data_IF_513659581907
#
_entry.id   IF_513659581907
#
_cell.length_a   1.000
_cell.length_b   1.000
_cell.length_c   1.000
_cell.angle_alpha   90.00
_cell.angle_beta   90.00
_cell.angle_gamma   90.00
#
_symmetry.space_group_name_H-M   'P 1'
#
loop_
_entity.id
_entity.type
_entity.pdbx_description
1 polymer ?
#
# COMPACT_ATOMS: atom_id res chain seq x y z
N UNK A 1 13.67 -8.01 -18.49
CA UNK A 1 12.74 -7.96 -17.85
C UNK A 1 11.89 -7.23 -16.45
N UNK A 2 11.34 -6.08 -17.11
CA UNK A 2 10.87 -5.10 -15.43
C UNK A 2 10.51 -6.08 -14.14
N UNK A 3 10.89 -5.64 -13.04
CA UNK A 3 10.15 -6.44 -12.00
C UNK A 3 10.10 -5.68 -11.12
N UNK A 4 8.64 -6.00 -10.49
CA UNK A 4 7.63 -5.48 -9.45
C UNK A 4 7.20 -6.35 -8.14
N UNK A 5 7.90 -5.55 -7.17
CA UNK A 5 7.44 -6.14 -5.78
C UNK A 5 6.24 -5.57 -5.67
N UNK A 6 5.36 -6.33 -5.15
CA UNK A 6 3.67 -5.77 -4.49
C UNK A 6 3.52 -6.24 -3.21
N UNK A 7 3.55 -5.53 -2.01
CA UNK A 7 3.50 -6.02 -0.25
C UNK A 7 1.53 -6.00 -0.17
N UNK A 8 1.00 -7.10 0.13
CA UNK A 8 -0.42 -6.94 0.09
C UNK A 8 -1.10 -7.07 -1.29
N UNK A 9 -0.68 -7.68 -1.95
CA UNK A 9 -1.31 -7.84 -3.40
C UNK A 9 -2.41 -8.80 -3.52
N UNK A 10 -2.36 -9.43 -2.41
CA UNK A 10 -3.64 -10.65 -2.54
C UNK A 10 -5.15 -10.37 -2.74
N UNK A 11 -5.25 -8.88 -2.50
CA UNK A 11 -6.24 -8.45 -2.82
C UNK A 11 -6.63 -6.48 -2.47
N UNK A 12 -7.92 -6.28 -2.87
CA UNK A 12 -8.09 -4.64 -2.78
C UNK A 12 -7.38 -4.04 -3.39
N UNK A 13 -6.59 -2.70 -3.20
CA UNK A 13 -5.50 -1.79 -3.62
C UNK A 13 -4.00 -2.56 -4.38
N UNK A 14 -3.60 -3.40 -3.25
CA UNK A 14 -2.44 -4.32 -3.72
C UNK A 14 -2.47 -5.32 -5.02
N UNK A 15 -3.88 -5.82 -5.06
CA UNK A 15 -4.60 -6.75 -5.94
C UNK A 15 -4.71 -5.80 -7.59
N UNK A 16 -4.95 -5.06 -7.12
CA UNK A 16 -5.77 -4.01 -8.62
C UNK A 16 -3.97 -3.18 -8.73
N UNK A 17 -2.94 -2.82 -7.96
CA UNK A 17 -1.77 -2.41 -8.17
C UNK A 17 -0.80 -3.64 -9.37
N UNK A 18 -1.30 -4.95 -8.59
CA UNK A 18 -0.26 -5.85 -9.41
C UNK A 18 -0.74 -6.42 -10.13
N UNK A 19 -1.61 -5.91 -11.02
CA UNK A 19 -2.76 -6.08 -12.07
C UNK A 19 -2.27 -5.25 -13.11
N UNK A 20 -2.25 -4.36 -12.53
CA UNK A 20 -2.24 -2.82 -13.39
C UNK A 20 -0.62 -2.90 -13.70
N UNK A 21 0.55 -3.49 -13.07
CA UNK A 21 1.90 -3.50 -13.46
C UNK A 21 2.09 -5.00 -14.09
N UNK A 22 1.11 -5.39 -14.33
CA UNK A 22 1.45 -7.00 -15.45
C UNK A 22 1.11 -6.39 -16.93
N UNK A 23 2.23 -7.44 -17.57
CA UNK A 23 1.68 -7.14 -19.31
C UNK A 23 3.37 -7.48 -20.23
N UNK A 24 3.39 -7.76 -21.09
CA UNK A 24 4.57 -8.13 -21.85
C UNK A 24 6.01 -7.20 -21.25
N UNK A 25 6.66 -8.51 -21.17
CA UNK A 25 8.09 -8.48 -20.90
C UNK A 25 8.34 -7.61 -19.02
N UNK A 26 6.86 -8.15 -17.74
CA UNK A 26 6.82 -7.77 -16.99
C UNK A 26 6.98 -9.07 -15.92
N UNK A 27 7.53 -9.04 -14.93
CA UNK A 27 7.19 -10.21 -13.50
C UNK A 27 7.35 -9.46 -12.54
N UNK A 28 5.78 -9.82 -12.24
CA UNK A 28 5.29 -9.47 -10.61
C UNK A 28 5.39 -9.88 -9.74
N UNK A 29 6.44 -9.58 -8.69
CA UNK A 29 6.17 -10.59 -7.22
C UNK A 29 4.97 -9.97 -6.42
N UNK A 30 3.92 -10.93 -6.10
CA UNK A 30 3.20 -10.57 -5.39
C UNK A 30 3.34 -10.90 -3.91
N UNK A 31 3.25 -10.44 -2.92
CA UNK A 31 3.66 -10.67 -1.89
C UNK A 31 2.29 -10.26 -0.61
N UNK A 32 1.85 -11.39 -0.18
CA UNK A 32 0.91 -11.52 1.41
C UNK A 32 1.04 -12.58 2.10
N UNK A 33 0.45 -12.65 3.52
CA UNK A 33 0.42 -14.02 4.22
C UNK A 33 -0.58 -14.93 3.81
N UNK A 34 -1.73 -14.90 3.09
CA UNK A 34 -2.34 -15.65 2.59
C UNK A 34 -2.23 -16.10 1.37
N UNK A 35 -1.55 -17.80 1.62
CA UNK A 35 -1.34 -18.05 0.41
C UNK A 35 -2.36 -18.27 -1.03
N UNK A 36 -3.24 -18.79 -0.64
CA UNK A 36 -4.41 -18.44 -1.61
C UNK A 36 -4.37 -17.28 -2.53
N UNK A 37 -4.23 -16.40 -1.45
CA UNK A 37 -4.43 -15.30 -2.48
C UNK A 37 -3.93 -14.44 -2.95
N UNK A 38 -2.62 -14.59 -2.61
CA UNK A 38 -1.42 -13.92 -3.70
C UNK A 38 -1.05 -15.08 -5.32
N UNK A 39 -1.42 -16.48 -5.26
CA UNK A 39 -1.81 -17.67 -5.99
C UNK A 39 -2.99 -17.17 -6.57
N UNK A 40 -4.23 -16.96 -6.16
CA UNK A 40 -5.04 -16.45 -7.21
C UNK A 40 -4.57 -15.09 -7.70
N UNK A 41 -4.29 -14.33 -7.53
CA UNK A 41 -3.65 -12.77 -7.55
C UNK A 41 -3.10 -13.79 -9.05
N UNK A 42 -1.47 -14.25 -9.16
CA UNK A 42 -0.25 -14.32 -9.80
C UNK A 42 -0.85 -15.32 -10.80
N UNK A 43 -2.25 -16.57 -10.73
CA UNK A 43 -2.78 -17.04 -11.56
C UNK A 43 -3.10 -16.19 -12.74
N UNK A 44 -4.39 -14.64 -11.94
CA UNK A 44 -5.12 -14.18 -12.80
C UNK A 44 -3.42 -13.19 -13.75
N UNK A 45 -2.66 -12.95 -13.79
CA UNK A 45 -1.55 -12.01 -14.21
C UNK A 45 -1.14 -13.01 -15.36
N UNK A 46 -0.89 -14.35 -14.86
CA UNK A 46 -0.47 -14.97 -16.22
C UNK A 46 -1.34 -15.15 -17.37
N UNK A 47 -2.47 -15.55 -16.76
CA UNK A 47 -3.50 -15.49 -17.72
C UNK A 47 -4.10 -14.16 -18.50
N UNK A 48 -3.41 -13.40 -17.87
CA UNK A 48 -3.89 -11.98 -19.12
C UNK A 48 -2.01 -11.49 -19.82
N UNK A 49 -1.51 -12.61 -19.66
CA UNK A 49 -0.43 -12.69 -20.65
C UNK A 49 1.30 -12.19 -19.79
N UNK A 50 0.97 -11.59 -18.15
CA UNK A 50 2.20 -10.92 -17.90
C UNK A 50 2.90 -12.42 -17.17
N UNK A 51 4.29 -12.11 -16.35
CA UNK A 51 4.76 -13.31 -15.34
C UNK A 51 4.31 -12.81 -14.12
N UNK A 52 4.60 -13.93 -13.20
CA UNK A 52 3.84 -13.55 -11.96
C UNK A 52 4.62 -14.62 -10.85
N UNK A 53 4.95 -14.13 -9.83
CA UNK A 53 5.76 -14.89 -8.65
C UNK A 53 4.85 -14.68 -7.09
N UNK A 54 4.29 -15.37 -6.91
CA UNK A 54 3.52 -15.45 -5.85
C UNK A 54 4.69 -16.01 -4.43
N UNK A 55 4.27 -14.85 -2.97
CA UNK A 55 5.56 -14.96 -2.41
C UNK A 55 4.43 -14.84 -0.95
N UNK A 56 4.40 -16.11 -0.06
CA UNK A 56 3.62 -15.78 1.40
C UNK A 56 4.71 -14.89 2.14
N UNK A 57 3.76 -14.14 2.32
CA UNK A 57 5.03 -13.14 3.44
C UNK A 57 4.62 -12.65 4.20
N UNK A 58 4.65 -12.93 5.93
CA UNK A 58 3.99 -11.64 6.65
C UNK A 58 5.39 -10.44 6.93
N UNK A 59 4.90 -9.22 6.17
CA UNK A 59 5.69 -8.36 6.78
C UNK A 59 6.58 -7.86 7.95
N UNK A 60 5.31 -8.38 8.83
CA UNK A 60 5.78 -7.81 10.25
C UNK A 60 7.01 -9.09 10.97
N UNK A 61 7.68 -10.22 10.23
CA UNK A 61 8.20 -10.70 10.44
C UNK A 61 9.93 -10.73 9.68
N UNK A 62 10.89 -10.42 10.00
CA UNK A 62 12.04 -10.06 9.48
C UNK A 62 12.46 -11.41 8.55
N UNK A 63 12.23 -12.67 9.74
CA UNK A 63 12.62 -14.29 8.49
C UNK A 63 11.83 -14.61 7.24
N UNK A 64 10.59 -13.76 7.51
CA UNK A 64 9.42 -14.26 6.54
C UNK A 64 9.88 -13.81 5.29
N UNK A 65 9.82 -12.06 5.09
CA UNK A 65 10.50 -11.25 4.40
C UNK A 65 12.01 -11.26 3.95
N UNK A 66 12.92 -12.23 4.74
CA UNK A 66 14.21 -12.72 4.41
C UNK A 66 14.02 -13.55 3.20
N UNK A 67 12.87 -14.57 3.51
CA UNK A 67 12.91 -16.04 2.82
C UNK A 67 11.93 -15.34 1.94
N UNK A 68 11.11 -14.90 2.47
CA UNK A 68 9.99 -14.18 -0.12
C UNK A 68 11.43 -13.10 -0.55
N UNK A 69 12.27 -12.48 0.43
CA UNK A 69 13.43 -11.61 -0.48
C UNK A 69 14.26 -12.96 -1.13
N UNK A 70 14.51 -14.08 -0.30
CA UNK A 70 15.64 -15.41 -1.36
C UNK A 70 14.90 -16.00 -2.08
N UNK A 71 13.83 -16.16 -2.02
CA UNK A 71 13.00 -16.68 -3.08
C UNK A 71 12.68 -15.97 -4.30
N UNK A 72 12.62 -14.64 -4.10
CA UNK A 72 12.46 -13.62 -5.16
C UNK A 72 13.77 -13.51 -6.12
N UNK A 73 14.84 -13.70 -5.32
CA UNK A 73 16.19 -13.39 -6.03
C UNK A 73 16.36 -15.07 -6.93
N UNK A 74 15.76 -15.69 -6.49
CA UNK A 74 15.61 -16.76 -7.27
C UNK A 74 15.58 -16.80 -8.63
N UNK A 75 14.77 -16.00 -8.74
CA UNK A 75 13.89 -15.87 -9.86
C UNK A 75 14.30 -14.33 -10.96
N UNK A 76 14.76 -13.59 -10.09
CA UNK A 76 15.18 -12.58 -10.97
C UNK A 76 16.50 -11.85 -9.77
N UNK A 77 17.75 -11.25 -10.87
CA UNK A 77 18.29 -10.52 -9.91
C UNK A 77 17.99 -9.01 -9.35
N UNK A 78 16.98 -8.35 -9.95
CA UNK A 78 16.79 -6.94 -9.59
C UNK A 78 15.21 -6.88 -9.31
N UNK A 79 14.86 -5.61 -9.04
CA UNK A 79 13.52 -4.98 -8.43
C UNK A 79 13.75 -3.55 -8.85
N UNK A 80 12.44 -3.56 -10.36
CA UNK A 80 12.73 -1.83 -10.59
C UNK A 80 11.81 -1.17 -10.04
N UNK A 81 10.60 -1.99 -9.71
CA UNK A 81 9.64 -1.13 -8.70
C UNK A 81 9.06 -1.88 -7.57
N UNK A 82 8.77 -1.23 -6.19
CA UNK A 82 8.50 -1.83 -4.84
C UNK A 82 7.38 -0.62 -4.85
N UNK A 83 6.03 -1.71 -4.68
CA UNK A 83 4.96 -0.96 -3.61
C UNK A 83 4.87 -1.55 -2.75
N UNK A 84 4.96 -0.57 -1.42
CA UNK A 84 4.61 -0.97 0.20
C UNK A 84 3.35 -0.71 0.05
N UNK A 85 1.97 -1.72 -0.48
CA UNK A 85 0.73 -1.69 0.03
C UNK A 85 0.22 -2.24 1.55
N UNK A 86 0.97 -3.06 1.90
CA UNK A 86 0.49 -4.27 2.77
C UNK A 86 0.32 -3.41 4.39
N UNK A 87 -0.72 -3.40 4.56
CA UNK A 87 -1.18 -2.50 5.64
C UNK A 87 -2.90 -3.16 6.23
N UNK A 88 -2.61 -2.83 7.67
CA UNK A 88 -3.75 -2.81 8.55
C UNK A 88 -4.62 -2.09 9.17
N UNK A 89 -5.67 -1.48 8.74
CA UNK A 89 -6.92 -0.69 9.59
C UNK A 89 -7.17 -0.67 11.23
N UNK A 90 -7.87 -0.07 11.23
CA UNK A 90 -8.59 -0.10 12.22
C UNK A 90 -9.13 0.97 13.24
N UNK A 91 -9.92 1.51 14.04
CA UNK A 91 -10.55 2.64 15.38
C UNK A 91 -10.18 2.11 16.71
N UNK A 92 -9.70 2.64 17.70
CA UNK A 92 -10.42 2.12 18.94
C UNK A 92 -9.61 3.55 20.08
N UNK A 93 -10.86 3.93 20.75
CA UNK A 93 -9.83 4.91 21.43
C UNK A 93 -8.92 4.52 22.47
N UNK A 94 -7.86 5.52 22.98
CA UNK A 94 -7.14 5.40 23.88
C UNK A 94 -7.10 5.39 25.18
N UNK A 95 -8.45 5.54 25.55
CA UNK A 95 -8.57 4.93 27.01
C UNK A 95 -8.99 3.71 27.07
N UNK A 96 -8.52 2.66 27.33
CA UNK A 96 -8.97 1.12 27.48
C UNK A 96 -8.54 0.66 25.95
N UNK A 97 -7.81 0.77 25.16
CA UNK A 97 -7.24 0.04 23.85
C UNK A 97 -6.40 -0.58 24.36
N UNK A 98 -6.51 -1.80 23.71
CA UNK A 98 -5.33 -2.91 23.63
C UNK A 98 -3.96 -2.54 23.07
N UNK A 99 -3.14 -2.40 23.52
CA UNK A 99 -1.39 -2.15 23.54
C UNK A 99 -1.20 -3.47 22.34
N UNK A 100 -1.47 -4.33 22.28
CA UNK A 100 -0.97 -5.48 20.98
C UNK A 100 -1.71 -5.03 19.92
N UNK A 101 -3.03 -4.31 20.00
CA UNK A 101 -3.77 -4.19 18.89
C UNK A 101 -2.73 -2.59 18.45
N UNK A 102 -2.62 -1.66 18.76
CA UNK A 102 -2.11 -0.72 18.59
C UNK A 102 -0.96 -0.94 17.73
N UNK A 103 -0.12 -1.84 18.43
CA UNK A 103 1.33 -2.51 18.15
C UNK A 103 1.24 -2.87 16.66
N UNK A 104 0.19 -3.63 16.53
CA UNK A 104 -0.04 -4.80 15.74
C UNK A 104 -0.05 -3.59 14.25
N UNK A 105 -0.66 -2.27 14.66
CA UNK A 105 -1.48 -1.28 13.35
C UNK A 105 0.15 -0.77 13.30
N UNK A 106 1.19 -0.38 13.76
CA UNK A 106 2.29 0.17 14.05
C UNK A 106 3.45 -0.77 13.16
N UNK A 107 3.80 -2.16 13.65
CA UNK A 107 4.27 -2.73 13.67
C UNK A 107 4.19 -3.67 11.73
N UNK A 108 2.68 -3.75 11.67
CA UNK A 108 2.26 -3.67 9.87
C UNK A 108 2.77 -3.04 9.39
N UNK A 109 2.30 -1.49 9.18
CA UNK A 109 2.42 -0.12 8.54
C UNK A 109 3.78 0.32 8.61
N UNK A 110 4.43 0.60 9.37
CA UNK A 110 5.97 1.05 9.79
C UNK A 110 6.55 0.38 9.72
N UNK A 111 6.43 -0.45 10.42
CA UNK A 111 7.66 -1.75 10.56
C UNK A 111 8.27 -2.17 9.44
N UNK A 112 6.90 -3.00 9.11
CA UNK A 112 6.78 -4.18 7.42
C UNK A 112 7.22 -3.33 6.66
N UNK A 113 6.77 -1.87 6.12
CA UNK A 113 6.90 -1.27 4.97
C UNK A 113 8.75 -1.34 5.39
N UNK A 114 9.51 -0.79 6.28
CA UNK A 114 10.73 -0.78 6.46
C UNK A 114 11.77 -1.90 6.13
N UNK A 115 11.14 -3.07 6.94
CA UNK A 115 11.56 -4.56 6.49
C UNK A 115 11.69 -4.88 4.75
N UNK A 116 10.39 -4.88 4.61
CA UNK A 116 10.47 -4.85 3.04
C UNK A 116 11.17 -3.85 2.11
N UNK A 117 11.51 -2.31 2.68
CA UNK A 117 12.13 -2.02 1.74
C UNK A 117 13.48 -2.36 1.75
N UNK A 118 14.15 -2.19 3.26
CA UNK A 118 15.51 -2.49 3.91
C UNK A 118 15.88 -3.44 2.84
N UNK A 119 14.88 -4.79 2.47
CA UNK A 119 15.57 -6.12 1.75
C UNK A 119 15.12 -5.61 0.51
N UNK A 120 14.99 -5.20 -0.32
CA UNK A 120 14.39 -4.54 -1.81
C UNK A 120 15.08 -3.56 -1.83
N UNK A 121 15.98 -2.43 -1.60
CA UNK A 121 17.03 -1.43 -1.97
C UNK A 121 18.19 -1.99 -2.08
N UNK A 122 19.12 -3.29 -1.88
CA UNK A 122 19.81 -3.54 -2.41
C UNK A 122 19.75 -4.12 -3.77
N UNK A 123 18.48 -4.60 -4.17
CA UNK A 123 18.37 -5.36 -5.56
C UNK A 123 17.73 -4.56 -6.45
N UNK A 124 17.27 -2.80 -5.99
CA UNK A 124 17.28 -1.86 -6.65
C UNK A 124 18.12 -0.95 -7.62
N UNK A 125 17.98 -1.20 -9.56
CA UNK A 125 18.70 -0.71 -10.25
C UNK A 125 18.86 0.61 -9.97
N UNK A 126 20.08 1.39 -10.82
CA UNK A 126 19.67 3.17 -10.97
C UNK A 126 18.50 3.17 -11.47
N UNK A 127 17.67 4.22 -10.95
CA UNK A 127 15.80 4.71 -11.54
C UNK A 127 15.46 3.80 -11.10
N UNK A 128 15.50 2.88 -9.66
CA UNK A 128 14.52 2.46 -9.82
C UNK A 128 12.92 3.18 -9.18
N UNK A 129 12.01 2.62 -8.74
CA UNK A 129 10.52 3.44 -8.20
C UNK A 129 10.56 2.80 -6.99
N UNK A 130 10.14 3.57 -6.17
CA UNK A 130 9.67 3.00 -4.34
C UNK A 130 8.18 3.65 -4.54
N UNK A 131 6.61 3.62 -4.59
CA UNK A 131 5.14 3.54 -4.20
C UNK A 131 4.84 3.24 -2.61
N UNK A 132 4.71 4.18 -2.14
CA UNK A 132 4.42 3.70 -0.67
C UNK A 132 2.63 4.00 -0.46
N UNK A 133 1.87 2.53 -0.14
CA UNK A 133 0.92 3.26 0.05
C UNK A 133 0.32 3.89 1.63
N UNK A 134 0.20 5.34 1.82
CA UNK A 134 -0.01 5.84 2.73
C UNK A 134 -2.07 5.84 2.89
N UNK A 135 -2.66 7.30 3.22
CA UNK A 135 -4.30 7.20 3.79
C UNK A 135 -3.89 8.91 3.54
N UNK A 136 -5.25 9.03 3.56
CA UNK A 136 -5.64 10.87 3.73
C UNK A 136 -5.40 10.94 5.56
N UNK A 137 -6.02 9.83 6.42
CA UNK A 137 -5.03 9.97 7.49
C UNK A 137 -3.99 9.56 7.98
N UNK A 138 -3.15 9.73 7.05
CA UNK A 138 -1.44 10.25 7.20
C UNK A 138 -1.39 12.23 7.41
N UNK A 139 -2.76 12.34 6.54
CA UNK A 139 -2.75 14.04 6.70
C UNK A 139 -3.65 14.78 7.84
N UNK A 140 -4.47 14.14 8.39
CA UNK A 140 -5.25 14.53 9.28
C UNK A 140 -5.76 13.71 10.07
N UNK A 141 -6.17 13.72 11.33
CA UNK A 141 -6.56 12.81 12.64
C UNK A 141 -8.44 12.78 12.59
N UNK A 142 -8.23 11.85 12.86
CA UNK A 142 -10.02 11.19 13.30
C UNK A 142 -10.03 10.36 14.31
N UNK A 143 -10.82 11.04 15.48
CA UNK A 143 -11.12 10.31 16.62
C UNK A 143 -11.17 8.88 16.53
N UNK A 144 -10.18 8.13 17.82
CA UNK A 144 -10.21 6.77 17.92
C UNK A 144 -9.57 6.26 16.72
N UNK A 145 -8.66 6.60 15.48
CA UNK A 145 -7.45 6.29 14.42
C UNK A 145 -6.41 6.87 15.05
N UNK A 146 -5.72 6.63 16.21
CA UNK A 146 -4.86 7.21 16.87
C UNK A 146 -3.69 6.45 16.17
N UNK A 147 -3.50 4.81 16.06
CA UNK A 147 -2.56 4.31 15.72
C UNK A 147 -2.42 4.39 14.19
N UNK A 148 -3.75 3.96 13.38
CA UNK A 148 -3.81 4.19 12.14
C UNK A 148 -3.19 5.34 11.40
N UNK A 149 -3.57 6.86 11.98
CA UNK A 149 -3.40 7.77 11.90
C UNK A 149 -1.87 8.25 12.05
N UNK A 150 -0.95 8.10 13.29
CA UNK A 150 0.34 7.54 13.66
C UNK A 150 1.10 7.22 12.33
N UNK A 151 0.71 5.50 12.24
CA UNK A 151 1.25 5.29 11.07
C UNK A 151 1.53 5.38 9.88
N UNK A 152 -0.16 6.15 9.23
CA UNK A 152 0.50 6.56 7.80
C UNK A 152 1.12 8.18 7.79
N UNK A 153 0.97 8.99 8.92
CA UNK A 153 1.69 9.91 9.18
C UNK A 153 3.67 9.40 8.60
N UNK A 154 3.68 8.26 9.73
CA UNK A 154 4.99 7.96 9.60
C UNK A 154 5.38 7.51 8.15
N UNK A 155 4.58 6.61 7.61
CA UNK A 155 5.01 6.46 6.14
C UNK A 155 4.83 7.44 5.38
N UNK A 156 4.62 8.69 5.44
CA UNK A 156 4.95 10.14 4.38
C UNK A 156 5.95 10.66 5.15
N UNK A 157 6.51 10.32 6.70
CA UNK A 157 8.15 10.75 6.65
C UNK A 157 8.79 9.94 6.19
N UNK A 158 8.65 8.49 6.67
CA UNK A 158 9.49 8.17 6.09
C UNK A 158 9.58 8.41 4.20
N UNK A 159 8.59 8.06 3.73
CA UNK A 159 8.79 8.51 1.90
C UNK A 159 9.94 9.49 1.99
N UNK A 160 9.37 10.36 2.78
CA UNK A 160 10.52 12.16 2.18
C UNK A 160 11.95 11.76 2.74
N UNK A 161 12.10 11.38 3.82
CA UNK A 161 13.55 10.57 4.13
C UNK A 161 14.10 10.15 3.08
N UNK A 162 13.34 8.61 2.83
CA UNK A 162 13.87 7.72 1.76
C UNK A 162 14.79 8.36 0.21
N UNK A 163 13.69 9.40 0.04
CA UNK A 163 13.36 9.73 -1.12
C UNK A 163 14.89 10.50 -1.50
N UNK A 164 14.79 11.27 -0.26
CA UNK A 164 16.37 12.22 -0.20
C UNK A 164 17.36 11.14 -0.36
N UNK A 165 17.57 10.29 0.58
CA UNK A 165 19.08 8.93 0.72
C UNK A 165 18.84 8.31 -0.31
N UNK A 166 18.16 7.93 -1.36
CA UNK A 166 18.10 7.10 -2.52
C UNK A 166 18.27 8.10 -3.71
N UNK A 167 18.40 9.31 -3.62
CA UNK A 167 18.68 10.18 -4.59
C UNK A 167 20.27 10.03 -5.41
N UNK A 168 20.88 9.46 -4.98
CA UNK A 168 22.72 9.03 -5.47
C UNK A 168 21.77 7.70 -6.75
N UNK A 169 21.22 7.02 -6.23
CA UNK A 169 21.06 6.18 -7.11
C UNK A 169 19.99 6.31 -7.78
N UNK A 170 19.24 7.66 -8.02
CA UNK A 170 18.08 8.17 -9.14
C UNK A 170 16.71 7.47 -8.94
N UNK A 171 16.99 6.52 -6.84
CA UNK A 171 15.66 5.94 -6.97
C UNK A 171 14.63 7.01 -6.73
N UNK A 172 13.18 7.08 -7.72
CA UNK A 172 12.41 8.03 -7.12
C UNK A 172 11.59 7.11 -5.90
N UNK A 173 11.50 7.75 -4.62
CA UNK A 173 9.95 7.70 -3.60
C UNK A 173 8.75 8.28 -3.42
N UNK A 174 7.76 8.11 -3.72
CA UNK A 174 6.31 8.44 -3.40
C UNK A 174 5.76 7.65 -2.62
N UNK A 175 4.73 8.34 -1.96
CA UNK A 175 3.52 7.97 -1.56
C UNK A 175 2.22 8.55 -1.85
N UNK A 176 1.21 7.58 -2.32
CA UNK A 176 -0.42 7.46 -2.27
C UNK A 176 -0.73 7.81 -0.90
N UNK A 177 -1.76 8.56 -0.99
CA UNK A 177 -3.12 8.78 0.00
C UNK A 177 -4.13 8.55 -0.35
N UNK A 178 -4.54 7.69 -0.12
CA UNK A 178 -6.48 7.20 -0.71
C UNK A 178 -7.08 7.54 0.28
N UNK A 179 -8.29 7.84 -0.05
CA UNK A 179 -9.44 8.51 0.72
C UNK A 179 -10.22 7.02 0.90
N UNK A 180 -11.45 7.28 1.05
CA UNK A 180 -12.31 5.77 0.51
C UNK A 180 -12.04 5.02 -0.39
N UNK A 181 -11.71 3.78 -0.01
CA UNK A 181 -11.21 3.04 -1.58
C UNK A 181 -12.62 1.68 -1.43
N UNK A 182 -13.08 1.21 -2.49
CA UNK A 182 -13.94 0.21 -2.33
C UNK A 182 -13.75 -0.99 -2.14
N UNK A 183 -13.21 -1.65 -1.11
CA UNK A 183 -11.97 -2.44 -0.07
C UNK A 183 -12.88 -3.31 0.51
N UNK A 184 -12.57 -4.37 1.36
CA UNK A 184 -13.01 -4.84 2.86
C UNK A 184 -12.43 -4.88 4.05
N UNK A 185 -11.69 -3.53 3.80
CA UNK A 185 -11.20 -2.36 4.63
C UNK A 185 -11.70 -1.06 4.85
N UNK A 186 -11.98 -1.02 3.85
CA UNK A 186 -13.19 0.58 4.08
C UNK A 186 -14.94 0.01 4.58
N UNK A 187 -15.05 -1.32 4.06
CA UNK A 187 -16.37 -1.85 4.27
C UNK A 187 -16.51 -2.06 6.15
N UNK A 188 -15.35 -2.45 6.56
CA UNK A 188 -15.14 -2.75 7.52
C UNK A 188 -14.62 -1.39 8.64
N UNK A 189 -14.57 -0.42 8.35
CA UNK A 189 -13.90 1.00 8.74
C UNK A 189 -15.50 1.62 8.83
N UNK A 190 -16.34 1.34 7.62
CA UNK A 190 -17.67 1.87 7.74
C UNK A 190 -18.21 1.46 8.99
N UNK A 191 -18.37 0.27 9.29
CA UNK A 191 -19.33 -0.85 10.16
C UNK A 191 -18.66 0.05 11.42
N UNK A 192 -17.42 0.33 11.67
CA UNK A 192 -16.70 0.45 12.75
C UNK A 192 -17.14 1.90 13.31
N UNK A 193 -17.51 2.88 12.21
CA UNK A 193 -17.73 3.86 12.23
C UNK A 193 -19.16 4.44 12.60
N UNK A 194 -19.92 3.33 12.30
CA UNK A 194 -21.24 3.56 12.22
C UNK A 194 -22.05 3.22 13.69
N UNK A 195 -21.08 2.23 14.28
CA UNK A 195 -20.85 1.62 15.88
C UNK A 195 -21.11 3.02 17.00
N UNK A 196 -19.70 3.00 16.47
CA UNK A 196 -18.71 4.36 17.25
C UNK A 196 -20.17 5.97 17.01
N UNK A 197 -20.62 5.98 16.19
CA UNK A 197 -22.02 6.90 16.35
C UNK A 197 -23.45 7.12 15.90
N UNK A 198 -23.35 6.11 16.58
CA UNK A 198 -24.69 4.83 16.67
C UNK A 198 -25.53 5.10 15.91
N UNK A 199 -24.95 5.15 14.57
CA UNK A 199 -26.02 4.77 12.86
C UNK A 199 -25.98 3.69 12.30
N UNK A 200 -27.04 3.50 11.43
CA UNK A 200 -26.95 1.92 10.40
C UNK A 200 -25.68 2.06 9.78
N UNK A 201 -24.97 0.99 8.94
CA UNK A 201 -24.52 1.18 7.89
C UNK A 201 -24.27 2.28 6.74
N UNK A 202 -25.25 2.08 6.28
CA UNK A 202 -26.24 2.72 5.26
C UNK A 202 -26.13 4.24 5.41
N UNK A 203 -26.38 4.59 6.89
CA UNK A 203 -26.57 6.26 7.22
C UNK A 203 -24.93 6.79 7.21
N UNK A 204 -24.09 5.69 8.01
CA UNK A 204 -22.95 6.82 8.23
C UNK A 204 -21.99 6.25 6.60
N UNK A 205 -22.19 5.03 5.71
CA UNK A 205 -22.03 5.28 4.31
C UNK A 205 -21.93 6.63 3.78
N UNK A 206 -23.71 6.77 3.53
CA UNK A 206 -24.19 8.09 3.24
C UNK A 206 -23.04 9.21 3.51
N UNK A 207 -23.20 9.75 4.90
CA UNK A 207 -22.54 10.41 5.39
C UNK A 207 -21.45 10.64 4.89
N UNK A 208 -20.53 9.48 5.09
CA UNK A 208 -19.02 9.47 5.00
C UNK A 208 -18.31 9.97 3.60
N UNK A 209 -19.78 9.55 2.40
CA UNK A 209 -19.32 9.41 1.05
C UNK A 209 -19.76 11.28 0.42
N UNK A 210 -21.16 11.72 1.22
CA UNK A 210 -21.32 13.39 1.19
C UNK A 210 -20.70 14.42 1.85
N UNK A 211 -19.35 13.62 2.43
CA UNK A 211 -18.02 14.65 2.45
C UNK A 211 -16.63 14.34 1.23
N UNK A 212 -17.31 13.07 0.52
CA UNK A 212 -16.39 13.57 -0.88
C UNK A 212 -16.70 14.66 -2.20
N UNK A 213 -16.07 15.39 -2.38
CA UNK A 213 -16.94 15.92 -3.24
C UNK A 213 -16.89 15.36 -4.71
N UNK A 214 -16.57 14.40 -5.62
CA UNK A 214 -17.09 14.04 -6.34
C UNK A 214 -18.12 13.00 -6.23
N UNK A 215 -18.49 12.86 -4.98
CA UNK A 215 -19.72 12.15 -4.91
C UNK A 215 -20.00 10.88 -4.27
N UNK A 216 -18.51 10.00 -4.75
CA UNK A 216 -18.88 8.38 -4.85
C UNK A 216 -17.02 7.75 -4.21
N UNK A 217 -17.65 6.98 -3.87
CA UNK A 217 -16.04 6.18 -3.27
C UNK A 217 -15.19 5.86 -4.21
N UNK A 218 -13.96 5.33 -4.23
CA UNK A 218 -12.76 5.30 -5.26
C UNK A 218 -12.65 4.05 -5.43
N UNK A 219 -12.61 3.88 -6.58
CA UNK A 219 -12.08 2.17 -7.08
C UNK A 219 -10.36 1.85 -7.08
N UNK A 220 -10.25 0.59 -6.22
CA UNK A 220 -8.93 0.19 -6.12
C UNK A 220 -8.18 0.34 -7.57
N UNK A 221 -9.01 0.28 -8.84
CA UNK A 221 -7.96 0.33 -9.83
C UNK A 221 -7.91 2.14 -10.25
N UNK A 222 -8.50 3.07 -9.66
CA UNK A 222 -8.19 4.16 -9.66
C UNK A 222 -6.92 4.52 -8.81
N UNK A 223 -6.68 3.88 -8.14
CA UNK A 223 -5.58 3.92 -7.09
C UNK A 223 -4.35 3.21 -7.73
N UNK A 224 -4.25 2.07 -8.24
CA UNK A 224 -3.87 1.27 -9.42
C UNK A 224 -2.85 1.97 -10.13
N UNK A 225 -3.61 2.67 -11.26
CA UNK A 225 -3.41 3.77 -12.23
C UNK A 225 -2.31 4.90 -11.57
N UNK A 226 -2.76 5.63 -10.72
CA UNK A 226 -1.43 6.10 -10.13
C UNK A 226 -0.57 6.01 -9.83
N UNK A 227 -0.17 4.51 -9.66
CA UNK A 227 0.67 3.69 -8.40
C UNK A 227 1.37 3.19 -9.83
N UNK A 228 0.88 2.80 -11.05
CA UNK A 228 1.44 2.94 -12.54
C UNK A 228 2.06 4.14 -12.93
N UNK A 229 1.42 5.41 -12.80
CA UNK A 229 1.92 6.69 -13.28
C UNK A 229 3.48 6.71 -12.42
N UNK A 230 3.17 6.43 -11.08
CA UNK A 230 4.38 7.09 -10.14
C UNK A 230 5.88 5.64 -10.38
N UNK A 231 5.34 5.10 -10.98
CA UNK A 231 6.46 3.35 -11.32
C UNK A 231 6.61 3.91 -12.52
N UNK A 232 6.38 4.82 -13.41
CA UNK A 232 6.84 5.04 -14.96
C UNK A 232 7.81 5.66 -15.15
N UNK A 233 8.76 5.64 -16.63
CA UNK A 233 9.43 6.71 -16.54
C UNK A 233 9.14 8.14 -16.67
N UNK A 234 7.69 8.36 -16.84
CA UNK A 234 7.09 10.00 -17.32
C UNK A 234 6.95 10.65 -15.54
N UNK A 235 7.63 9.58 -14.48
CA UNK A 235 7.46 10.10 -13.10
C UNK A 235 8.88 10.22 -12.38
N UNK A 236 9.62 10.46 -13.91
CA UNK A 236 11.46 10.47 -12.98
C UNK A 236 12.05 11.93 -12.33
N UNK A 237 11.05 12.28 -12.76
CA UNK A 237 11.57 13.87 -11.68
C UNK A 237 10.86 13.89 -10.45
N UNK A 238 9.58 13.07 -10.00
CA UNK A 238 9.07 12.91 -8.94
C UNK A 238 9.51 12.22 -7.86
N UNK A 239 9.83 12.72 -6.64
CA UNK A 239 10.79 11.85 -5.60
C UNK A 239 9.60 12.83 -4.20
N UNK A 240 10.08 12.31 -3.26
CA UNK A 240 9.73 12.57 -2.00
C UNK A 240 7.93 13.12 -1.80
N UNK A 241 7.33 12.83 -3.10
CA UNK A 241 5.59 13.46 -3.03
C UNK A 241 4.86 12.92 -2.40
N UNK A 242 3.74 13.25 -1.88
CA UNK A 242 2.55 12.99 -1.49
C UNK A 242 1.26 12.69 -2.11
N UNK A 243 0.73 11.92 -3.07
CA UNK A 243 -0.41 12.56 -3.64
C UNK A 243 -1.82 12.15 -3.03
N UNK A 244 -2.76 12.98 -3.19
CA UNK A 244 -4.05 12.45 -2.84
C UNK A 244 -5.11 12.05 -3.36
N UNK A 245 -5.11 10.54 -3.38
CA UNK A 245 -6.60 10.53 -4.29
C UNK A 245 -7.84 9.90 -3.79
N UNK A 246 -8.77 10.96 -3.42
CA UNK A 246 -9.53 11.09 -2.23
C UNK A 246 -10.82 11.81 -2.70
N UNK A 247 -11.15 11.64 -3.99
CA UNK A 247 -11.92 12.54 -4.81
C UNK A 247 -12.30 14.11 -4.33
N UNK A 248 -11.27 14.73 -4.00
CA UNK A 248 -11.50 16.09 -2.85
C UNK A 248 -11.41 16.09 -1.25
N UNK A 249 -11.40 14.73 -1.07
CA UNK A 249 -12.06 14.88 0.73
C UNK A 249 -10.92 15.91 0.86
N UNK A 250 -9.80 16.39 0.61
CA UNK A 250 -8.59 16.91 1.37
C UNK A 250 -7.69 17.75 -0.05
N UNK A 251 -7.43 18.65 0.23
CA UNK A 251 -6.86 19.27 -0.69
C UNK A 251 -5.12 20.16 -0.66
N UNK A 252 -4.81 19.59 0.27
CA UNK A 252 -3.30 20.17 0.66
C UNK A 252 -2.12 18.83 0.83
#
# INVERSE_FOLDING_TARGET
>A
MKTTLVTGGGRGIGRAIALAMAGPGTLVAVAARTTAEVEHTAAEITQRGGKALALTMDVTDESSVDAAMQRLRSVTDHVDVLVNNAGVGGGEPVAGSDVARWRRVVDTNVVGTYLVTRGTVPLMPTGGRIVNISSVLGRFGVPGYTAYCASKHAVIGFTRALALELTEKQISVNAICPGWVETEMAVAGMHMGAAATGQTYEQFRESALGRVPIGRIIQPEEVAELARFLASPAAAAITGQTYNICGGQIMN
#
